data_IF_571254154623
#
_entry.id   IF_571254154623
#
_cell.length_a   1.000
_cell.length_b   1.000
_cell.length_c   1.000
_cell.angle_alpha   90.00
_cell.angle_beta   90.00
_cell.angle_gamma   90.00
#
_symmetry.space_group_name_H-M   'P 1'
#
loop_
_entity.id
_entity.type
_entity.pdbx_description
1 polymer ?
#
# COMPACT_ATOMS: atom_id res chain seq x y z
N UNK A 1 1.59 1.24 -20.90
CA UNK A 1 0.76 1.24 -19.78
C UNK A 1 -0.52 2.37 -19.85
N UNK A 2 -1.13 1.69 -18.83
CA UNK A 2 -2.09 2.58 -18.13
C UNK A 2 -1.78 4.17 -17.46
N UNK A 3 -1.92 5.38 -17.61
CA UNK A 3 -0.99 6.10 -17.21
C UNK A 3 0.05 6.63 -17.37
N UNK A 4 1.18 5.67 -18.53
CA UNK A 4 2.47 6.51 -18.76
C UNK A 4 2.45 6.79 -20.05
N UNK A 5 1.20 6.32 -20.97
CA UNK A 5 1.12 7.51 -22.27
C UNK A 5 2.48 6.94 -22.91
N UNK A 6 3.36 6.22 -22.77
CA UNK A 6 5.01 6.04 -23.42
C UNK A 6 5.69 7.38 -23.01
N UNK A 7 5.55 8.07 -21.95
CA UNK A 7 6.20 9.28 -22.06
C UNK A 7 7.75 8.67 -21.10
N UNK A 8 7.48 7.57 -20.05
CA UNK A 8 9.32 6.93 -19.61
C UNK A 8 8.59 5.44 -19.51
N UNK A 9 9.83 5.19 -19.12
CA UNK A 9 9.95 3.50 -19.13
C UNK A 9 9.15 2.37 -19.59
N UNK A 10 8.97 1.96 -19.99
CA UNK A 10 7.85 1.17 -20.27
C UNK A 10 7.46 0.33 -21.16
N UNK A 11 6.89 -1.31 -20.96
CA UNK A 11 6.77 -2.13 -21.75
C UNK A 11 5.14 -2.77 -21.32
N UNK A 12 4.78 -3.19 -22.63
CA UNK A 12 3.14 -3.46 -22.44
C UNK A 12 3.29 -5.25 -22.75
N UNK A 13 2.48 -5.33 -22.04
CA UNK A 13 2.53 -7.12 -21.48
C UNK A 13 0.50 -7.08 -21.64
N UNK A 14 0.09 -7.92 -22.31
CA UNK A 14 -1.43 -8.56 -22.06
C UNK A 14 -1.40 -9.50 -21.07
N UNK A 15 -2.22 -10.03 -20.30
CA UNK A 15 -2.12 -11.39 -19.17
C UNK A 15 -1.62 -12.31 -19.82
N UNK A 16 -1.86 -12.63 -21.21
CA UNK A 16 -1.64 -13.87 -21.53
C UNK A 16 -0.03 -14.10 -21.71
N UNK A 17 0.28 -12.81 -22.56
CA UNK A 17 1.86 -12.45 -22.71
C UNK A 17 2.93 -13.06 -21.62
N UNK A 18 2.65 -12.17 -20.28
CA UNK A 18 3.27 -12.04 -19.28
C UNK A 18 3.29 -13.47 -18.68
N UNK A 19 1.76 -14.05 -18.75
CA UNK A 19 1.95 -15.88 -18.23
C UNK A 19 2.73 -16.40 -18.83
N UNK A 20 2.76 -16.44 -20.46
CA UNK A 20 3.37 -17.14 -21.17
C UNK A 20 5.27 -16.75 -20.98
N UNK A 21 5.50 -16.01 -20.88
CA UNK A 21 6.92 -15.39 -20.22
C UNK A 21 7.56 -15.72 -19.16
N UNK A 22 6.71 -15.87 -18.03
CA UNK A 22 6.97 -16.23 -16.70
C UNK A 22 6.61 -18.35 -17.06
N UNK A 23 5.95 -18.26 -17.65
CA UNK A 23 5.76 -20.04 -17.96
C UNK A 23 7.05 -20.47 -18.28
N UNK A 24 6.95 -19.88 -19.64
CA UNK A 24 8.08 -20.66 -21.08
C UNK A 24 9.54 -20.25 -20.79
N UNK A 25 9.59 -18.87 -20.07
CA UNK A 25 11.42 -18.35 -20.16
C UNK A 25 11.87 -18.17 -19.03
N UNK A 26 11.34 -17.78 -18.34
CA UNK A 26 11.39 -16.79 -17.18
C UNK A 26 11.65 -17.68 -15.90
N UNK A 27 10.58 -18.26 -15.58
CA UNK A 27 10.68 -19.20 -14.76
C UNK A 27 11.37 -20.43 -14.54
N UNK A 28 11.69 -21.22 -15.86
CA UNK A 28 12.64 -22.22 -16.51
C UNK A 28 14.00 -21.92 -16.36
N UNK A 29 14.31 -20.53 -17.07
CA UNK A 29 15.70 -20.12 -16.40
C UNK A 29 15.81 -19.78 -15.29
N UNK A 30 15.35 -19.48 -14.13
CA UNK A 30 15.71 -19.16 -12.98
C UNK A 30 16.21 -20.58 -11.99
N UNK A 31 15.21 -21.38 -12.09
CA UNK A 31 15.14 -22.85 -12.31
C UNK A 31 16.50 -23.31 -12.40
N UNK A 32 16.68 -23.49 -13.60
CA UNK A 32 17.89 -23.87 -14.52
C UNK A 32 19.53 -23.41 -13.80
N UNK A 33 19.34 -22.16 -13.63
CA UNK A 33 20.59 -21.32 -13.27
C UNK A 33 20.06 -21.83 -11.49
N UNK A 34 20.22 -22.50 -11.01
CA UNK A 34 19.42 -22.52 -9.02
C UNK A 34 18.84 -21.68 -8.59
N UNK A 35 18.20 -20.36 -9.47
CA UNK A 35 17.75 -19.55 -9.00
C UNK A 35 16.11 -19.57 -8.19
N UNK A 36 15.71 -20.59 -8.03
CA UNK A 36 14.19 -21.42 -7.76
C UNK A 36 14.05 -20.63 -6.46
N UNK A 37 14.63 -20.05 -5.78
CA UNK A 37 13.63 -19.47 -4.57
C UNK A 37 14.05 -18.05 -4.89
N UNK A 38 13.81 -17.62 -5.94
CA UNK A 38 13.83 -16.00 -6.12
C UNK A 38 11.98 -16.23 -6.26
N UNK A 39 11.28 -15.20 -5.63
CA UNK A 39 9.73 -15.12 -5.71
C UNK A 39 9.66 -14.31 -6.82
N UNK A 40 8.58 -14.75 -7.95
CA UNK A 40 7.92 -14.26 -9.07
C UNK A 40 6.48 -13.55 -8.69
N UNK A 41 6.48 -12.29 -8.61
CA UNK A 41 5.06 -11.83 -8.45
C UNK A 41 4.97 -11.13 -10.24
N UNK A 42 3.48 -11.59 -10.50
CA UNK A 42 3.16 -10.80 -11.62
C UNK A 42 2.19 -9.60 -11.49
N UNK A 43 1.48 -9.45 -12.70
CA UNK A 43 0.75 -8.28 -12.69
C UNK A 43 1.37 -6.95 -12.57
N UNK A 44 1.76 -6.18 -11.28
CA UNK A 44 2.48 -5.20 -10.76
C UNK A 44 2.12 -3.93 -11.09
N UNK A 45 0.39 -3.74 -11.20
CA UNK A 45 -0.13 -2.74 -11.66
C UNK A 45 -1.58 -2.10 -10.86
N UNK A 46 -2.34 -0.80 -10.90
CA UNK A 46 -3.56 -0.70 -10.00
C UNK A 46 -4.15 -1.96 -10.22
N UNK A 47 -5.42 -1.83 -8.38
CA UNK A 47 -6.37 -2.92 -8.66
C UNK A 47 -7.20 -2.95 -9.29
N UNK A 48 -7.77 -2.09 -10.10
CA UNK A 48 -8.83 -2.36 -11.41
C UNK A 48 -8.69 -3.31 -12.13
N UNK A 49 -8.04 -3.68 -12.61
CA UNK A 49 -7.73 -4.59 -13.16
C UNK A 49 -7.06 -6.01 -12.72
N UNK A 50 -7.04 -6.08 -11.56
CA UNK A 50 -6.36 -7.42 -11.04
C UNK A 50 -6.86 -8.62 -10.70
N UNK A 51 -8.31 -8.48 -11.21
CA UNK A 51 -8.76 -9.93 -11.07
C UNK A 51 -8.85 -10.81 -12.72
N UNK A 52 -8.45 -9.71 -13.70
CA UNK A 52 -8.66 -10.23 -15.36
C UNK A 52 -7.16 -11.23 -15.53
N UNK A 53 -5.90 -10.24 -14.52
CA UNK A 53 -4.42 -11.01 -14.51
C UNK A 53 -4.54 -12.68 -13.74
N UNK A 54 -5.22 -12.31 -12.32
CA UNK A 54 -5.31 -13.75 -11.60
C UNK A 54 -6.18 -14.60 -12.20
N UNK A 55 -7.06 -14.15 -13.03
CA UNK A 55 -7.37 -15.13 -13.35
C UNK A 55 -6.85 -16.07 -14.88
N UNK A 56 -6.10 -15.45 -15.35
CA UNK A 56 -4.96 -15.86 -16.75
C UNK A 56 -3.94 -16.47 -15.59
N UNK A 57 -3.28 -15.88 -15.04
CA UNK A 57 -1.53 -15.90 -14.12
C UNK A 57 -2.26 -17.63 -13.20
N UNK A 58 -3.61 -17.65 -12.86
CA UNK A 58 -4.15 -18.34 -11.53
C UNK A 58 -4.99 -19.26 -12.24
N UNK A 59 -4.90 -19.98 -13.71
CA UNK A 59 -5.65 -21.23 -14.59
C UNK A 59 -5.88 -21.93 -14.22
N UNK A 60 -4.12 -22.49 -14.16
CA UNK A 60 -3.81 -23.92 -13.85
C UNK A 60 -3.01 -23.80 -13.25
N UNK A 61 -2.36 -25.42 -12.81
CA UNK A 61 -1.13 -25.88 -12.08
C UNK A 61 -0.05 -25.01 -12.94
N UNK A 62 -0.01 -25.34 -14.52
CA UNK A 62 0.80 -25.01 -15.39
C UNK A 62 1.35 -23.52 -15.52
N UNK A 63 0.51 -22.61 -15.56
CA UNK A 63 0.28 -21.40 -15.85
C UNK A 63 0.77 -20.79 -14.07
N UNK A 64 0.43 -21.18 -13.25
CA UNK A 64 0.46 -20.91 -11.58
C UNK A 64 2.15 -21.03 -10.93
N UNK A 65 2.41 -22.06 -12.04
CA UNK A 65 3.88 -23.05 -11.09
C UNK A 65 5.26 -21.73 -10.30
N UNK A 66 5.19 -20.94 -11.70
CA UNK A 66 6.25 -19.98 -11.47
C UNK A 66 5.97 -18.83 -10.34
N UNK A 67 4.55 -18.22 -10.64
CA UNK A 67 4.37 -17.16 -9.50
C UNK A 67 4.17 -17.66 -8.14
N UNK A 68 4.71 -16.89 -7.19
CA UNK A 68 4.47 -16.82 -5.40
C UNK A 68 3.40 -15.88 -5.78
N UNK A 69 3.07 -15.10 -6.36
CA UNK A 69 1.73 -14.06 -6.05
C UNK A 69 1.55 -13.45 -7.06
N UNK A 70 1.06 -12.33 -6.67
CA UNK A 70 0.41 -10.76 -7.42
C UNK A 70 0.99 -9.74 -6.43
N UNK A 71 1.71 -8.66 -7.53
CA UNK A 71 1.62 -7.32 -7.20
C UNK A 71 0.82 -6.16 -7.59
N UNK A 72 0.71 -5.30 -6.71
CA UNK A 72 -0.59 -4.32 -6.88
C UNK A 72 0.24 -2.95 -6.45
N UNK A 73 -0.55 -1.85 -7.29
CA UNK A 73 -0.15 -0.33 -6.99
C UNK A 73 -1.71 0.00 -6.21
N UNK A 74 -1.62 1.80 -5.84
CA UNK A 74 -2.86 1.93 -5.42
C UNK A 74 -3.40 3.31 -6.00
N UNK A 75 -2.85 3.76 -7.43
CA UNK A 75 -2.67 5.04 -8.38
C UNK A 75 -4.00 4.96 -8.97
N UNK A 76 -5.20 4.12 -8.65
CA UNK A 76 -6.46 4.27 -9.31
C UNK A 76 -7.43 4.74 -8.66
N UNK A 77 -7.18 5.09 -7.31
CA UNK A 77 -8.18 6.09 -6.48
C UNK A 77 -7.02 6.94 -5.76
N UNK A 78 -7.71 7.62 -5.14
CA UNK A 78 -7.05 8.69 -3.86
C UNK A 78 -7.91 8.24 -2.24
N UNK A 79 -9.06 7.17 -2.50
CA UNK A 79 -9.45 6.64 -1.04
C UNK A 79 -10.01 5.17 -0.77
N UNK A 80 -10.03 4.61 -2.76
CA UNK A 80 -10.55 2.82 -2.48
C UNK A 80 -9.67 2.34 -2.72
N UNK A 81 -9.96 1.39 -1.79
CA UNK A 81 -8.94 0.45 -1.74
C UNK A 81 -9.20 -0.74 -2.43
N UNK A 82 -10.36 -1.03 -3.14
CA UNK A 82 -10.90 -2.07 -4.22
C UNK A 82 -11.00 -3.51 -3.08
N UNK A 83 -11.33 -3.72 -2.36
CA UNK A 83 -11.62 -4.47 -1.19
C UNK A 83 -12.11 -5.86 -2.11
N UNK A 84 -13.15 -5.77 -2.91
CA UNK A 84 -13.57 -6.94 -3.77
C UNK A 84 -12.91 -7.42 -4.61
N UNK A 85 -11.54 -6.64 -5.29
CA UNK A 85 -10.89 -6.92 -6.26
C UNK A 85 -9.46 -7.86 -5.30
N UNK A 86 -9.01 -7.45 -4.03
CA UNK A 86 -8.63 -7.60 -3.72
C UNK A 86 -8.73 -9.17 -2.57
N UNK A 87 -9.69 -9.25 -2.18
CA UNK A 87 -10.77 -10.53 -1.92
C UNK A 87 -10.99 -11.82 -2.60
N UNK A 88 -11.03 -10.95 -4.33
CA UNK A 88 -11.25 -12.01 -5.29
C UNK A 88 -10.01 -12.69 -5.82
N UNK A 89 -8.47 -11.88 -5.96
CA UNK A 89 -7.59 -12.59 -6.27
C UNK A 89 -7.32 -13.84 -4.79
N UNK A 90 -7.18 -13.47 -3.59
CA UNK A 90 -7.02 -14.34 -2.69
C UNK A 90 -7.62 -15.52 -2.45
N UNK A 91 -9.16 -15.39 -2.78
CA UNK A 91 -10.10 -16.76 -2.78
C UNK A 91 -9.78 -17.72 -4.38
N UNK A 92 -9.24 -16.98 -5.81
CA UNK A 92 -8.72 -17.22 -6.75
C UNK A 92 -7.70 -18.36 -6.48
N UNK A 93 -6.70 -17.89 -5.88
CA UNK A 93 -5.61 -18.20 -5.61
C UNK A 93 -5.09 -18.32 -3.75
N UNK A 94 -5.33 -19.09 -2.75
CA UNK A 94 -4.99 -18.64 -1.75
C UNK A 94 -4.03 -18.64 -0.99
N UNK A 95 -2.85 -19.17 -1.34
CA UNK A 95 -1.91 -19.83 -0.93
C UNK A 95 -0.44 -18.43 -1.43
N UNK A 96 -0.60 -17.83 -2.32
CA UNK A 96 -0.19 -17.09 -3.58
C UNK A 96 -0.66 -15.78 -2.82
N UNK A 97 1.00 -15.17 -2.57
CA UNK A 97 0.84 -13.55 -2.28
C UNK A 97 0.48 -12.58 -2.63
N UNK A 98 -0.18 -11.52 -2.53
CA UNK A 98 -0.50 -10.15 -2.49
C UNK A 98 0.12 -9.17 -2.14
N UNK A 99 1.12 -8.41 -2.75
CA UNK A 99 1.35 -7.49 -2.26
C UNK A 99 1.24 -6.05 -2.64
N UNK A 100 0.98 -4.71 -1.87
CA UNK A 100 1.04 -3.87 -2.32
C UNK A 100 2.05 -3.29 -2.76
N UNK A 101 2.87 -3.41 -3.87
CA UNK A 101 4.45 -3.18 -4.57
C UNK A 101 5.22 -1.90 -4.71
N UNK A 102 4.20 -0.50 -4.52
CA UNK A 102 4.14 0.41 -4.93
C UNK A 102 3.07 1.70 -4.38
N UNK A 103 3.37 2.60 -3.90
CA UNK A 103 2.72 3.73 -3.39
C UNK A 103 3.26 5.27 -3.62
N UNK A 104 2.46 6.31 -3.81
CA UNK A 104 3.20 7.90 -3.52
C UNK A 104 1.99 8.22 -3.61
N UNK A 105 2.28 9.76 -3.19
CA UNK A 105 1.87 10.93 -3.12
C UNK A 105 2.63 11.01 -4.81
N UNK A 106 1.55 11.21 -5.90
CA UNK A 106 2.00 11.27 -7.44
C UNK A 106 1.50 12.93 -8.03
N UNK A 107 2.21 13.10 -9.03
CA UNK A 107 1.88 14.51 -9.60
C UNK A 107 1.68 15.65 -8.50
N UNK A 108 2.93 15.66 -7.60
CA UNK A 108 2.64 16.55 -6.61
C UNK A 108 4.25 16.85 -6.19
N UNK A 109 4.44 18.32 -5.56
CA UNK A 109 5.91 18.77 -4.99
C UNK A 109 5.67 18.20 -3.74
N UNK A 110 6.89 17.92 -3.07
CA UNK A 110 6.92 18.16 -1.52
C UNK A 110 6.49 19.18 -0.96
N UNK A 111 5.95 19.16 -0.24
CA UNK A 111 6.08 20.40 0.69
C UNK A 111 7.21 20.71 1.69
N UNK A 112 8.26 21.43 1.28
CA UNK A 112 9.55 21.07 2.45
C UNK A 112 9.12 21.73 3.93
N UNK A 113 8.93 20.99 5.21
CA UNK A 113 9.00 21.77 6.41
C UNK A 113 7.41 22.06 6.76
N UNK A 114 6.79 21.94 5.96
CA UNK A 114 5.27 21.77 6.30
C UNK A 114 4.21 20.76 6.43
N UNK A 115 4.64 20.05 7.75
CA UNK A 115 3.65 19.25 8.42
C UNK A 115 1.84 19.42 7.78
N UNK A 116 1.70 20.56 8.60
CA UNK A 116 0.28 20.72 8.24
C UNK A 116 -0.58 20.59 6.98
N UNK A 117 0.34 21.10 6.15
CA UNK A 117 0.27 20.51 4.12
C UNK A 117 -0.22 18.91 4.47
N UNK A 118 0.72 17.59 4.66
CA UNK A 118 0.20 16.64 4.68
C UNK A 118 -1.04 16.20 5.77
N UNK A 119 -1.30 16.71 6.25
CA UNK A 119 -3.09 16.79 7.30
C UNK A 119 -3.96 17.59 6.56
N UNK A 120 -3.35 18.75 5.75
CA UNK A 120 -4.62 18.95 4.99
C UNK A 120 -5.18 18.41 3.23
N UNK A 121 -6.73 18.75 3.24
CA UNK A 121 -7.16 18.22 2.16
C UNK A 121 -6.81 18.53 0.78
N UNK A 122 -5.49 18.78 0.80
CA UNK A 122 -5.07 19.90 -0.58
C UNK A 122 -4.55 19.35 -1.84
N UNK A 123 -3.82 18.09 -1.25
CA UNK A 123 -3.02 17.17 -2.20
C UNK A 123 -3.77 16.66 -3.11
N UNK A 124 -3.19 16.49 -4.18
CA UNK A 124 -4.11 15.77 -5.37
C UNK A 124 -3.32 14.29 -6.14
N UNK A 125 -3.70 14.07 -7.38
CA UNK A 125 -2.86 13.24 -7.95
C UNK A 125 -3.09 12.76 -9.41
N UNK A 126 -2.45 12.37 -10.03
CA UNK A 126 -2.40 12.29 -12.01
C UNK A 126 -4.07 12.54 -12.21
N UNK A 127 -5.03 11.84 -11.46
CA UNK A 127 -6.09 11.67 -11.85
C UNK A 127 -7.09 12.96 -11.88
N UNK A 128 -6.59 13.47 -10.65
CA UNK A 128 -7.39 15.04 -10.31
C UNK A 128 -7.16 16.05 -11.43
N UNK A 129 -6.51 15.95 -12.58
CA UNK A 129 -6.02 16.89 -13.57
C UNK A 129 -6.21 16.45 -14.52
N UNK A 130 -6.13 14.49 -14.83
CA UNK A 130 -6.36 13.62 -15.97
C UNK A 130 -6.74 12.72 -16.16
N UNK A 131 -7.41 11.75 -15.10
CA UNK A 131 -8.27 10.97 -15.02
C UNK A 131 -9.79 11.48 -16.23
N UNK A 132 -10.14 10.03 -16.91
CA UNK A 132 -11.47 10.57 -17.83
C UNK A 132 -12.41 10.85 -16.92
N UNK A 133 -13.61 11.15 -17.78
CA UNK A 133 -14.83 11.83 -16.31
C UNK A 133 -15.49 10.81 -15.71
N UNK A 134 -15.36 9.74 -16.53
CA UNK A 134 -16.37 8.84 -15.72
C UNK A 134 -15.55 8.04 -14.45
N UNK A 135 -13.91 8.29 -14.12
CA UNK A 135 -12.67 7.42 -13.29
C UNK A 135 -12.76 8.98 -12.21
N UNK A 136 -13.04 10.02 -12.73
CA UNK A 136 -12.31 11.84 -11.73
C UNK A 136 -13.16 11.69 -10.32
N UNK A 137 -14.80 10.61 -10.14
CA UNK A 137 -15.27 10.68 -8.55
C UNK A 137 -14.17 9.74 -7.97
N UNK A 138 -12.88 9.11 -8.72
CA UNK A 138 -12.14 8.42 -7.66
C UNK A 138 -11.05 8.99 -7.14
N UNK A 139 -10.70 10.31 -7.84
CA UNK A 139 -9.50 11.37 -7.30
C UNK A 139 -10.11 12.80 -6.95
N UNK A 140 -10.66 12.84 -6.14
CA UNK A 140 -11.23 13.93 -5.61
C UNK A 140 -9.55 14.00 -4.50
N UNK A 141 -9.25 16.09 -4.58
CA UNK A 141 -8.14 16.12 -3.45
C UNK A 141 -8.63 15.82 -1.77
N UNK A 142 -7.23 14.94 -1.18
CA UNK A 142 -7.38 14.08 -0.16
C UNK A 142 -5.97 14.75 0.70
N UNK A 143 -6.44 14.16 1.85
CA UNK A 143 -5.15 14.37 3.24
C UNK A 143 -4.28 13.09 3.08
N UNK A 144 -2.88 13.16 2.65
CA UNK A 144 -1.60 12.26 2.35
C UNK A 144 -1.38 11.30 3.74
N UNK A 145 -1.63 11.92 4.91
CA UNK A 145 -1.61 10.84 5.80
C UNK A 145 -2.65 9.75 5.74
N UNK A 146 -3.44 10.85 5.60
CA UNK A 146 -5.08 9.83 5.58
C UNK A 146 -5.26 8.64 4.44
N UNK A 147 -4.58 8.98 3.29
CA UNK A 147 -4.36 7.86 2.08
C UNK A 147 -3.55 7.00 2.94
N UNK A 148 -2.47 7.32 3.15
CA UNK A 148 -1.55 6.01 3.32
C UNK A 148 -2.07 5.28 4.75
N UNK A 149 -2.60 5.80 5.75
CA UNK A 149 -3.53 5.27 6.91
C UNK A 149 -4.34 4.09 6.21
N UNK A 150 -5.12 4.91 5.55
CA UNK A 150 -6.53 4.24 4.74
C UNK A 150 -5.78 2.78 4.11
N UNK A 151 -5.07 3.14 3.49
CA UNK A 151 -4.89 2.48 2.05
C UNK A 151 -4.27 0.92 2.98
N UNK A 152 -2.90 0.81 3.72
CA UNK A 152 -2.18 0.13 4.71
C UNK A 152 -3.60 -0.42 5.45
N UNK A 153 -4.25 -0.05 5.90
CA UNK A 153 -5.31 -0.80 7.20
C UNK A 153 -6.15 -1.76 6.15
N UNK A 154 -6.83 -0.87 5.06
CA UNK A 154 -7.76 -1.43 4.21
C UNK A 154 -6.96 -2.48 3.29
N UNK A 155 -5.61 -2.65 2.63
CA UNK A 155 -4.71 -3.64 2.42
C UNK A 155 -4.46 -4.82 3.28
N UNK A 156 -4.22 -4.78 4.50
CA UNK A 156 -4.00 -5.54 5.28
C UNK A 156 -5.23 -6.13 5.89
N UNK A 157 -6.54 -5.77 6.10
CA UNK A 157 -7.86 -6.02 6.09
C UNK A 157 -8.22 -6.92 4.92
N UNK A 158 -7.74 -7.11 3.83
CA UNK A 158 -8.25 -7.77 2.41
C UNK A 158 -6.88 -7.99 2.15
N UNK A 159 -6.20 -9.27 2.77
CA UNK A 159 -5.64 -9.99 2.22
C UNK A 159 -4.09 -9.62 1.48
N UNK A 160 -3.89 -8.32 1.52
CA UNK A 160 -2.83 -8.12 1.20
C UNK A 160 -1.21 -8.56 1.93
N UNK A 161 -0.34 -9.27 1.44
CA UNK A 161 0.53 -9.63 2.89
C UNK A 161 1.77 -8.46 3.31
N UNK A 162 2.07 -7.75 2.59
CA UNK A 162 3.15 -6.54 2.50
C UNK A 162 2.42 -5.60 1.28
N UNK A 163 3.06 -3.95 2.20
CA UNK A 163 3.07 -2.88 1.20
C UNK A 163 3.99 -2.06 1.54
N UNK A 164 4.60 -1.77 0.21
CA UNK A 164 6.11 -0.45 -0.32
C UNK A 164 5.55 0.15 -0.82
N UNK A 165 6.41 1.13 -0.21
CA UNK A 165 6.16 2.66 -0.76
C UNK A 165 7.24 3.12 -1.79
N UNK A 166 7.10 4.00 -2.73
CA UNK A 166 7.64 4.41 -3.94
C UNK A 166 9.41 4.43 -3.60
N UNK A 167 9.31 6.31 -3.29
CA UNK A 167 10.58 6.81 -3.24
C UNK A 167 11.10 6.57 -1.86
N UNK A 168 11.61 6.16 -1.09
CA UNK A 168 12.11 6.54 0.07
C UNK A 168 12.71 7.69 0.26
N UNK A 169 13.67 8.48 -0.68
CA UNK A 169 14.00 9.69 -0.46
C UNK A 169 14.10 10.18 -2.01
N UNK A 170 13.67 11.61 -1.76
CA UNK A 170 13.45 13.20 -2.77
C UNK A 170 14.11 14.05 -2.52
N UNK A 171 14.48 14.83 -3.44
CA UNK A 171 14.65 16.18 -3.42
C UNK A 171 13.74 17.32 -2.75
N UNK A 172 13.53 18.63 -2.44
CA UNK A 172 12.55 19.26 -2.65
C UNK A 172 11.82 19.60 -3.46
N UNK A 173 11.87 19.41 -4.94
CA UNK A 173 11.58 19.26 -5.61
C UNK A 173 10.73 17.75 -6.14
N UNK A 174 10.86 16.86 -5.53
CA UNK A 174 10.27 15.23 -5.68
C UNK A 174 11.42 14.73 -6.64
N UNK A 175 12.66 15.52 -7.11
CA UNK A 175 12.99 14.79 -7.85
C UNK A 175 14.21 14.04 -7.80
N UNK A 176 15.49 13.82 -7.91
CA UNK A 176 15.16 13.92 -9.88
C UNK A 176 14.64 12.90 -10.58
N UNK A 177 13.84 13.42 -11.65
CA UNK A 177 13.11 12.56 -12.71
C UNK A 177 12.82 13.30 -13.76
N UNK A 178 13.81 12.47 -14.66
CA UNK A 178 14.39 13.30 -16.15
C UNK A 178 12.91 13.59 -16.86
N UNK A 179 11.69 12.93 -16.80
CA UNK A 179 10.24 13.12 -17.30
C UNK A 179 9.83 14.18 -16.17
N UNK A 180 10.02 14.96 -14.94
CA UNK A 180 9.36 15.73 -14.35
C UNK A 180 8.32 15.17 -13.50
N UNK A 181 8.22 13.86 -13.48
CA UNK A 181 6.74 13.51 -12.49
C UNK A 181 7.12 13.67 -11.21
N UNK A 182 6.93 14.43 -10.97
CA UNK A 182 7.26 14.56 -9.14
C UNK A 182 6.09 14.05 -8.62
N UNK A 183 7.00 13.53 -7.67
CA UNK A 183 6.11 12.49 -6.25
C UNK A 183 6.68 12.98 -4.77
N UNK A 184 5.76 12.74 -4.00
CA UNK A 184 6.07 13.20 -2.50
C UNK A 184 6.72 11.64 -2.07
N UNK A 185 7.94 12.26 -1.23
CA UNK A 185 8.87 10.79 -0.01
C UNK A 185 8.21 10.72 0.71
N UNK A 186 8.39 9.94 1.89
CA UNK A 186 8.89 9.85 2.92
C UNK A 186 9.67 11.28 3.99
N UNK A 187 10.74 11.11 3.22
CA UNK A 187 11.85 11.50 3.37
C UNK A 187 12.29 12.21 2.50
N UNK A 188 12.55 14.19 2.71
CA UNK A 188 12.94 14.96 1.96
C UNK A 188 14.07 15.52 2.46
N UNK A 189 14.85 15.57 1.76
CA UNK A 189 16.43 16.30 1.97
C UNK A 189 16.50 17.35 0.72
N UNK A 190 17.63 18.30 1.40
CA UNK A 190 18.17 19.54 0.93
C UNK A 190 19.72 19.32 0.96
N UNK A 191 20.17 18.90 -0.28
CA UNK A 191 21.78 18.25 -0.28
C UNK A 191 22.52 19.77 0.13
N UNK A 192 21.75 21.05 -0.38
CA UNK A 192 22.64 22.57 -0.62
C UNK A 192 23.08 22.49 0.73
N UNK A 193 22.02 22.38 2.19
CA UNK A 193 22.16 22.78 3.18
C UNK A 193 21.99 21.42 4.13
N UNK A 194 22.62 20.24 3.80
CA UNK A 194 22.96 19.10 4.21
C UNK A 194 21.86 19.17 5.44
N UNK A 195 20.80 19.03 4.92
CA UNK A 195 19.19 18.86 5.73
C UNK A 195 18.27 17.43 5.40
N UNK A 196 17.90 16.73 6.67
CA UNK A 196 16.82 15.88 6.27
C UNK A 196 15.56 16.19 6.66
N UNK A 197 14.21 16.21 6.39
CA UNK A 197 13.17 16.48 6.89
C UNK A 197 12.09 14.86 6.52
N UNK A 198 12.30 14.35 7.73
CA UNK A 198 11.20 13.34 7.55
C UNK A 198 9.67 13.95 8.17
N UNK A 199 9.05 13.48 6.71
CA UNK A 199 7.60 14.43 6.46
C UNK A 199 6.54 13.36 7.45
N UNK A 200 5.54 13.94 7.68
CA UNK A 200 4.62 12.75 8.47
C UNK A 200 3.91 11.37 7.76
N UNK A 201 4.27 11.56 6.10
CA UNK A 201 3.95 9.86 5.94
C UNK A 201 5.02 8.95 6.14
N UNK A 202 6.08 9.59 6.62
CA UNK A 202 7.31 8.52 7.48
C UNK A 202 6.80 8.05 8.56
N UNK A 203 6.46 9.08 9.38
CA UNK A 203 5.88 8.62 10.90
C UNK A 203 4.69 8.04 10.62
N UNK A 204 3.73 8.06 9.30
CA UNK A 204 2.64 7.15 9.50
C UNK A 204 2.85 5.65 8.65
N UNK A 205 3.94 5.55 8.31
CA UNK A 205 4.64 4.14 7.97
C UNK A 205 5.27 3.64 8.96
N UNK A 206 5.62 4.37 9.93
CA UNK A 206 6.29 3.98 11.21
C UNK A 206 5.17 3.50 12.00
N UNK A 207 3.79 3.54 12.13
CA UNK A 207 3.17 3.09 12.85
C UNK A 207 2.85 1.53 12.75
N UNK A 208 3.01 1.36 11.39
CA UNK A 208 3.07 -0.11 11.19
C UNK A 208 4.29 -0.72 11.53
N UNK A 209 5.34 -0.59 10.41
CA UNK A 209 6.49 -0.95 10.02
C UNK A 209 7.39 -1.23 11.21
N UNK A 210 7.47 -0.22 12.37
CA UNK A 210 8.09 -0.47 13.47
C UNK A 210 7.48 -1.70 14.29
N UNK A 211 5.64 -1.73 14.04
CA UNK A 211 4.86 -2.33 15.46
C UNK A 211 4.98 -3.95 14.48
N UNK A 212 4.64 -3.94 13.32
CA UNK A 212 4.22 -5.19 12.87
C UNK A 212 5.55 -6.09 11.85
N UNK A 213 6.27 -6.71 12.61
CA UNK A 213 7.17 -7.46 12.06
C UNK A 213 7.29 -8.19 10.91
N UNK A 214 8.10 -8.41 10.28
CA UNK A 214 8.30 -9.86 9.25
C UNK A 214 7.46 -11.49 9.62
N UNK A 215 6.97 -11.80 9.06
CA UNK A 215 6.65 -13.09 9.36
C UNK A 215 5.30 -12.54 10.62
N UNK A 216 4.43 -11.65 11.09
CA UNK A 216 3.20 -11.17 11.97
C UNK A 216 2.38 -11.84 10.69
N UNK A 217 0.97 -12.19 12.00
CA UNK A 217 -0.08 -12.68 11.59
C UNK A 217 -1.08 -11.74 11.38
N UNK A 218 -1.51 -11.19 10.68
CA UNK A 218 -2.94 -10.20 10.80
C UNK A 218 -4.11 -11.04 11.44
N UNK A 219 -4.87 -10.58 12.25
CA UNK A 219 -5.75 -11.56 13.40
C UNK A 219 -7.47 -10.53 13.06
N UNK A 220 -8.16 -10.98 13.48
CA UNK A 220 -9.70 -10.66 12.83
C UNK A 220 -9.83 -9.47 14.17
N UNK A 221 -10.36 -8.20 13.47
CA UNK A 221 -10.93 -7.12 14.78
C UNK A 221 -12.13 -6.91 14.47
N UNK A 222 -13.19 -6.96 15.41
CA UNK A 222 -14.43 -6.88 15.25
C UNK A 222 -14.81 -4.74 15.70
N UNK A 223 -15.14 -3.88 14.89
CA UNK A 223 -15.37 -2.84 15.13
C UNK A 223 -16.34 -2.13 14.57
N UNK A 224 -17.32 -1.73 15.77
CA UNK A 224 -18.46 -1.49 15.82
C UNK A 224 -18.61 0.04 15.46
N UNK A 225 -17.53 1.08 15.27
CA UNK A 225 -17.61 2.45 15.13
C UNK A 225 -16.49 2.54 13.76
N UNK A 226 -17.94 2.67 12.67
CA UNK A 226 -17.18 3.03 11.22
C UNK A 226 -16.39 3.61 10.98
N UNK A 227 -16.35 4.85 11.83
CA UNK A 227 -16.08 6.48 11.51
C UNK A 227 -14.35 5.30 11.89
N UNK A 228 -13.73 4.66 12.51
CA UNK A 228 -12.58 4.27 12.64
C UNK A 228 -12.32 3.41 11.74
N UNK A 229 -10.83 3.55 11.70
CA UNK A 229 -9.96 2.34 10.91
C UNK A 229 -9.31 1.68 11.57
N UNK A 230 -9.44 0.38 11.76
CA UNK A 230 -8.33 -0.75 12.99
C UNK A 230 -7.81 -1.50 11.69
N UNK A 231 -6.78 -2.11 12.30
CA UNK A 231 -6.05 -3.41 11.90
C UNK A 231 -5.31 -4.05 12.68
N UNK A 232 -4.95 -5.39 13.47
CA UNK A 232 -4.23 -5.92 14.32
C UNK A 232 -3.45 -6.52 13.69
N UNK A 233 -2.45 -7.25 14.31
CA UNK A 233 -1.17 -8.80 13.21
C UNK A 233 -0.61 -8.98 15.11
N UNK A 234 -0.55 -10.09 15.17
CA UNK A 234 0.56 -10.68 16.44
C UNK A 234 1.44 -11.13 15.30
N UNK A 235 3.05 -10.76 15.99
CA UNK A 235 4.11 -10.92 15.50
C UNK A 235 4.75 -12.00 16.06
N UNK A 236 5.87 -12.49 15.44
CA UNK A 236 6.16 -13.91 16.35
C UNK A 236 6.52 -14.46 17.05
N UNK A 237 7.07 -13.08 18.15
CA UNK A 237 7.37 -13.28 19.39
C UNK A 237 6.37 -12.91 20.50
N UNK A 238 4.78 -13.16 19.79
CA UNK A 238 3.70 -13.69 20.29
C UNK A 238 3.20 -11.96 20.87
N UNK A 239 3.70 -10.82 20.52
CA UNK A 239 2.97 -9.68 20.81
C UNK A 239 2.20 -9.12 20.06
N UNK A 240 1.01 -8.27 20.24
CA UNK A 240 0.56 -7.52 19.03
C UNK A 240 0.36 -6.41 19.01
N UNK A 241 0.04 -5.64 17.94
CA UNK A 241 0.20 -4.84 17.38
C UNK A 241 -1.37 -4.76 16.55
N UNK A 242 -1.84 -3.27 17.42
CA UNK A 242 -3.41 -2.58 16.94
C UNK A 242 -3.17 -1.57 16.60
N UNK A 243 -3.54 -0.93 15.10
CA UNK A 243 -3.54 0.44 14.62
C UNK A 243 -4.78 0.49 14.39
N UNK A 244 -5.19 1.64 14.74
CA UNK A 244 -6.34 2.60 14.98
C UNK A 244 -5.84 4.01 14.16
N UNK A 245 -6.49 4.59 13.04
CA UNK A 245 -7.14 5.40 12.89
C UNK A 245 -8.29 6.15 12.93
N UNK A 246 -8.35 7.49 13.40
CA UNK A 246 -9.38 8.17 13.32
C UNK A 246 -9.10 9.89 12.39
N UNK A 247 -9.88 9.01 11.55
CA UNK A 247 -10.23 10.82 10.84
C UNK A 247 -11.09 11.87 11.24
N UNK A 248 -11.82 11.67 12.14
CA UNK A 248 -12.64 12.73 12.37
C UNK A 248 -12.22 13.59 13.28
N UNK A 249 -12.81 14.72 13.17
CA UNK A 249 -12.14 16.23 13.89
C UNK A 249 -12.94 15.70 15.38
N UNK A 250 -13.30 15.27 16.36
CA UNK A 250 -13.18 14.56 17.45
C UNK A 250 -12.03 13.33 18.26
N UNK A 251 -12.10 13.74 19.18
CA UNK A 251 -11.44 12.72 19.89
C UNK A 251 -12.76 11.53 20.44
N UNK A 252 -12.14 10.22 20.38
CA UNK A 252 -12.75 9.33 20.38
C UNK A 252 -12.46 8.02 21.59
N UNK A 253 -13.13 8.38 22.34
CA UNK A 253 -12.51 7.03 23.70
C UNK A 253 -13.40 5.72 23.72
N UNK A 254 -12.56 4.72 23.30
CA UNK A 254 -12.38 3.50 23.07
C UNK A 254 -12.01 2.25 24.44
N UNK A 255 -12.76 1.05 23.97
CA UNK A 255 -12.46 -0.15 24.55
C UNK A 255 -11.93 -1.16 24.30
N UNK A 256 -10.59 -0.99 24.28
CA UNK A 256 -9.70 -2.20 23.10
C UNK A 256 -10.05 -3.52 24.57
N UNK A 257 -10.68 -4.62 23.92
CA UNK A 257 -10.81 -5.90 24.44
C UNK A 257 -10.29 -6.86 23.72
N UNK A 258 -9.71 -7.92 24.38
CA UNK A 258 -9.07 -9.00 23.83
C UNK A 258 -9.27 -10.12 25.06
N UNK A 259 -10.01 -11.50 24.53
CA UNK A 259 -10.67 -12.31 25.82
C UNK A 259 -11.13 -11.55 26.67
N UNK A 260 -10.82 -11.58 27.96
CA UNK A 260 -11.39 -11.12 29.67
C UNK A 260 -10.69 -10.08 29.33
N UNK A 261 -10.00 -9.32 29.11
CA UNK A 261 -9.31 -8.10 29.56
C UNK A 261 -9.49 -7.33 28.26
N UNK A 262 -10.22 -5.66 28.90
CA UNK A 262 -10.36 -4.81 28.67
C UNK A 262 -9.64 -3.30 28.95
N UNK A 263 -9.27 -2.47 28.01
CA UNK A 263 -8.38 -1.32 28.59
C UNK A 263 -9.13 -0.46 27.47
N UNK A 264 -9.67 1.15 28.85
CA UNK A 264 -9.89 2.25 27.80
C UNK A 264 -8.81 2.68 27.69
N UNK A 265 -8.94 3.66 26.08
CA UNK A 265 -7.70 4.31 25.49
C UNK A 265 -8.88 5.36 24.80
N UNK A 266 -8.03 6.39 24.90
CA UNK A 266 -8.67 7.86 23.64
C UNK A 266 -7.21 7.83 22.94
N UNK A 267 -8.25 8.16 21.53
CA UNK A 267 -7.33 8.37 20.55
C UNK A 267 -7.80 9.93 19.81
N UNK A 268 -6.74 10.54 19.76
CA UNK A 268 -7.24 11.80 19.19
C UNK A 268 -8.13 12.23 17.87
N UNK A 269 -8.71 12.89 17.84
CA UNK A 269 -9.02 14.03 16.62
C UNK A 269 -7.82 14.03 15.43
N UNK A 270 -8.26 13.44 14.39
CA UNK A 270 -7.39 13.35 13.18
C UNK A 270 -5.54 12.24 13.41
N UNK A 271 -5.89 11.49 13.76
CA UNK A 271 -4.67 10.82 14.75
C UNK A 271 -4.56 9.21 14.39
N UNK A 272 -3.32 8.80 13.74
CA UNK A 272 -3.00 7.14 13.56
C UNK A 272 -2.37 6.99 15.21
N UNK A 273 -2.53 5.68 15.65
CA UNK A 273 -2.38 5.10 16.94
C UNK A 273 -2.23 3.68 17.11
N UNK A 274 -0.88 3.39 17.56
CA UNK A 274 -0.44 1.93 17.61
C UNK A 274 -0.35 1.83 19.09
N UNK A 275 -1.11 0.77 19.55
CA UNK A 275 -1.31 0.21 20.70
C UNK A 275 -0.33 -1.12 20.55
N UNK A 276 0.83 -1.41 21.63
CA UNK A 276 1.23 -2.77 21.27
C UNK A 276 1.17 -3.45 22.92
N UNK A 277 0.49 -4.59 22.72
CA UNK A 277 -0.03 -5.54 23.57
C UNK A 277 0.90 -6.63 23.86
N UNK A 278 2.25 -6.44 24.63
CA UNK A 278 2.92 -7.66 25.00
C UNK A 278 2.66 -8.84 25.20
N UNK A 279 3.32 -9.97 24.79
CA UNK A 279 3.38 -11.25 25.11
C UNK A 279 3.71 -11.33 26.67
N UNK A 280 2.84 -12.43 27.25
CA UNK A 280 2.84 -12.72 28.65
C UNK A 280 4.05 -13.58 29.04
#
# INVERSE_FOLDING_TARGET
>A
PLGNDNNWESMHFSPEEMTLFVQNHLGPKLEADGKGGVKILGYDQNREHLKEWVDVMFKDEASSKYFDGAAVHWYASTYEVFPEALQYAHNKAPGKHLIQSEACVDAEVPKWQDDAWYWSKEATDWGWDWAPEKDKPLHPKYVPVYRYARDIIGCLNNWVDGWVDWNMVLDRQGGPNWFKNWCVAPVIVDPEQDEVYFTPLYYTLAHFSKFIRPGATRIGVENPDSDLMVTAAQNPDGSIAVVVFNPGESAKDINLSLSERSTPITISAQAIQTVVIPNK
#
